data_IF_374746141077
#
_entry.id   IF_374746141077
#
_cell.length_a   1.000
_cell.length_b   1.000
_cell.length_c   1.000
_cell.angle_alpha   90.00
_cell.angle_beta   90.00
_cell.angle_gamma   90.00
#
_symmetry.space_group_name_H-M   'P 1'
#
loop_
_entity.id
_entity.type
_entity.pdbx_description
1 polymer ?
#
# COMPACT_ATOMS: atom_id res chain seq x y z
N UNK A 1 -31.96 15.65 -43.54
CA UNK A 1 -32.40 15.86 -42.50
C UNK A 1 -33.56 14.41 -41.93
N UNK A 2 -32.46 13.64 -41.08
CA UNK A 2 -32.92 12.65 -40.32
C UNK A 2 -32.25 12.53 -38.94
N UNK A 3 -33.58 12.37 -38.07
CA UNK A 3 -33.33 12.77 -36.63
C UNK A 3 -32.25 10.98 -35.93
N UNK A 4 -31.83 11.62 -35.00
CA UNK A 4 -30.92 10.77 -34.44
C UNK A 4 -31.31 11.07 -32.61
N UNK A 5 -32.61 10.87 -32.59
CA UNK A 5 -33.26 10.90 -31.30
C UNK A 5 -32.45 9.65 -30.21
N UNK A 6 -32.23 10.05 -29.24
CA UNK A 6 -32.50 9.49 -27.72
C UNK A 6 -32.49 8.23 -27.23
N UNK A 7 -30.93 7.82 -26.94
CA UNK A 7 -30.81 6.37 -26.51
C UNK A 7 -30.52 7.11 -25.07
N UNK A 8 -31.81 7.05 -24.44
CA UNK A 8 -32.17 6.93 -22.64
C UNK A 8 -31.34 5.73 -22.58
N UNK A 9 -30.22 5.79 -21.26
CA UNK A 9 -30.32 4.71 -20.56
C UNK A 9 -31.38 3.52 -19.88
N UNK A 10 -32.15 2.35 -20.66
CA UNK A 10 -32.98 1.62 -19.77
C UNK A 10 -32.84 1.21 -18.88
N UNK A 11 -34.12 1.57 -18.14
CA UNK A 11 -34.41 0.97 -17.00
C UNK A 11 -33.97 -0.35 -16.47
N UNK A 12 -32.92 -0.54 -15.56
CA UNK A 12 -32.22 -1.77 -15.43
C UNK A 12 -33.27 -2.54 -14.50
N UNK A 13 -33.63 -3.60 -14.08
CA UNK A 13 -34.48 -4.22 -13.59
C UNK A 13 -33.53 -5.04 -12.35
N UNK A 14 -34.22 -4.57 -11.32
CA UNK A 14 -33.07 -4.89 -9.54
C UNK A 14 -33.01 -6.62 -9.67
N UNK A 15 -33.55 -7.59 -10.78
CA UNK A 15 -33.20 -8.43 -10.80
C UNK A 15 -32.24 -9.13 -12.16
N UNK A 16 -31.45 -8.18 -12.82
CA UNK A 16 -30.60 -8.30 -13.63
C UNK A 16 -29.32 -8.15 -12.67
N UNK A 17 -28.90 -7.63 -11.59
CA UNK A 17 -28.06 -7.12 -10.72
C UNK A 17 -27.09 -8.40 -10.71
N UNK A 18 -27.59 -9.28 -10.19
CA UNK A 18 -27.15 -10.79 -9.93
C UNK A 18 -26.58 -11.34 -10.78
N UNK A 19 -27.55 -11.54 -12.19
CA UNK A 19 -26.94 -11.90 -13.44
C UNK A 19 -25.77 -11.19 -13.77
N UNK A 20 -25.77 -9.84 -13.97
CA UNK A 20 -25.22 -8.99 -14.37
C UNK A 20 -23.48 -9.18 -13.71
N UNK A 21 -23.38 -9.31 -12.11
CA UNK A 21 -22.50 -9.38 -11.58
C UNK A 21 -21.78 -10.74 -11.62
N UNK A 22 -23.02 -12.04 -11.88
CA UNK A 22 -22.26 -13.35 -12.50
C UNK A 22 -21.45 -13.76 -13.88
N UNK A 23 -22.13 -12.36 -14.69
CA UNK A 23 -21.48 -12.33 -15.78
C UNK A 23 -20.14 -11.33 -16.09
N UNK A 24 -19.95 -10.72 -15.37
CA UNK A 24 -18.74 -9.96 -15.26
C UNK A 24 -17.71 -10.55 -14.49
N UNK A 25 -18.19 -11.41 -13.36
CA UNK A 25 -16.95 -12.35 -12.78
C UNK A 25 -16.65 -13.08 -13.44
N UNK A 26 -16.93 -13.62 -14.32
CA UNK A 26 -17.12 -14.45 -15.48
C UNK A 26 -15.67 -14.43 -16.19
N UNK A 27 -16.22 -13.18 -17.02
CA UNK A 27 -15.45 -12.16 -17.99
C UNK A 27 -13.92 -12.01 -17.38
N UNK A 28 -13.92 -11.01 -16.19
CA UNK A 28 -12.95 -11.14 -15.37
C UNK A 28 -12.01 -11.97 -15.24
N UNK A 29 -12.75 -13.40 -14.23
CA UNK A 29 -11.86 -14.40 -14.72
C UNK A 29 -11.27 -14.61 -15.57
N UNK A 30 -11.63 -14.96 -16.89
CA UNK A 30 -11.23 -15.58 -18.16
C UNK A 30 -10.70 -14.53 -18.38
N UNK A 31 -9.86 -13.40 -18.66
CA UNK A 31 -8.95 -12.01 -19.00
C UNK A 31 -8.10 -12.52 -17.68
N UNK A 32 -8.05 -12.83 -16.42
CA UNK A 32 -6.96 -13.33 -15.71
C UNK A 32 -6.53 -14.72 -15.75
N UNK A 33 -7.06 -15.18 -16.13
CA UNK A 33 -6.81 -16.91 -16.47
C UNK A 33 -5.76 -16.42 -18.35
N UNK A 34 -6.48 -16.19 -19.23
CA UNK A 34 -5.35 -15.94 -20.65
C UNK A 34 -4.16 -14.93 -20.09
N UNK A 35 -4.23 -13.64 -19.25
CA UNK A 35 -3.21 -13.24 -18.82
C UNK A 35 -2.04 -13.66 -17.86
N UNK A 36 -2.45 -14.50 -17.23
CA UNK A 36 -1.59 -15.50 -16.66
C UNK A 36 -0.76 -16.61 -17.57
N UNK A 37 -1.53 -17.10 -17.98
CA UNK A 37 -0.79 -18.12 -19.02
C UNK A 37 -0.09 -17.88 -20.26
N UNK A 38 -0.42 -16.48 -20.96
CA UNK A 38 0.19 -16.25 -22.37
C UNK A 38 0.69 -14.78 -21.58
N UNK A 39 1.86 -14.72 -22.23
CA UNK A 39 2.60 -13.41 -21.98
C UNK A 39 2.54 -12.13 -22.52
N UNK A 40 2.08 -12.55 -24.09
CA UNK A 40 1.80 -11.55 -24.76
C UNK A 40 0.28 -11.02 -24.73
N UNK A 41 -0.41 -11.47 -24.06
CA UNK A 41 -1.94 -11.04 -23.36
C UNK A 41 -1.52 -10.31 -22.22
N UNK A 42 -0.75 -10.66 -21.56
CA UNK A 42 -0.31 -9.85 -20.56
C UNK A 42 -0.09 -8.16 -20.77
N UNK A 43 1.34 -8.24 -21.74
CA UNK A 43 2.02 -6.67 -22.17
C UNK A 43 1.06 -6.58 -22.90
N UNK A 44 -0.12 -7.02 -23.84
CA UNK A 44 -1.19 -6.17 -24.51
C UNK A 44 -2.19 -5.50 -23.13
N UNK A 45 -2.41 -6.46 -22.42
CA UNK A 45 -3.26 -5.72 -20.88
C UNK A 45 -3.18 -4.55 -20.50
N UNK A 46 -1.29 -4.77 -20.37
CA UNK A 46 -0.65 -3.72 -19.55
C UNK A 46 -0.73 -2.42 -20.37
N UNK A 47 -0.61 -2.38 -21.84
CA UNK A 47 -0.43 -1.39 -22.56
C UNK A 47 -1.95 -0.62 -22.87
N UNK A 48 -2.84 -1.34 -22.78
CA UNK A 48 -4.02 -1.30 -22.83
C UNK A 48 -4.52 -0.46 -21.48
N UNK A 49 -3.93 -0.63 -20.28
CA UNK A 49 -4.21 -0.30 -19.26
C UNK A 49 -3.93 1.36 -19.10
N UNK A 50 -2.45 1.22 -19.50
CA UNK A 50 -1.66 2.52 -19.87
C UNK A 50 -2.51 3.35 -20.45
N UNK A 51 -3.25 3.02 -21.98
CA UNK A 51 -3.75 4.15 -22.36
C UNK A 51 -4.75 4.58 -21.88
N UNK A 52 -5.74 3.99 -20.79
CA UNK A 52 -6.49 4.25 -20.51
C UNK A 52 -6.36 5.28 -19.29
N UNK A 53 -5.51 4.88 -18.43
CA UNK A 53 -4.91 5.83 -17.52
C UNK A 53 -4.48 7.44 -18.04
N UNK A 54 -4.10 6.88 -19.00
CA UNK A 54 -3.22 8.32 -20.02
C UNK A 54 -4.33 9.08 -19.97
N UNK A 55 -5.63 8.46 -20.47
CA UNK A 55 -6.93 9.10 -21.30
C UNK A 55 -7.73 9.69 -20.00
N UNK A 56 -8.12 9.25 -18.53
CA UNK A 56 -8.75 9.86 -17.75
C UNK A 56 -7.66 10.71 -16.74
N UNK A 57 -6.20 11.00 -16.67
CA UNK A 57 -5.40 11.70 -16.46
C UNK A 57 -5.42 12.68 -16.99
N UNK A 58 -5.57 12.73 -18.06
CA UNK A 58 -5.84 14.30 -18.36
C UNK A 58 -7.06 14.79 -19.51
N UNK A 59 -8.12 14.44 -18.70
CA UNK A 59 -9.70 15.05 -18.84
C UNK A 59 -9.90 16.42 -18.62
N UNK A 60 -8.65 16.98 -17.93
CA UNK A 60 -8.70 18.79 -17.48
C UNK A 60 -7.30 19.43 -18.31
N UNK A 61 -6.65 18.56 -19.23
CA UNK A 61 -5.41 19.46 -19.83
C UNK A 61 -5.77 19.47 -21.36
N UNK A 62 -4.70 20.63 -21.95
CA UNK A 62 -4.92 21.34 -23.25
C UNK A 62 -4.79 19.98 -24.52
N UNK A 63 -5.81 20.39 -25.65
CA UNK A 63 -6.36 19.30 -26.18
C UNK A 63 -4.88 18.72 -27.00
N UNK A 64 -3.88 19.70 -26.99
CA UNK A 64 -3.07 19.67 -28.63
C UNK A 64 -1.76 19.07 -27.27
N UNK A 65 -1.61 18.80 -25.97
CA UNK A 65 -0.59 18.30 -24.93
C UNK A 65 -1.17 16.63 -24.91
N UNK A 66 -2.30 16.16 -24.83
CA UNK A 66 -3.11 15.03 -25.17
C UNK A 66 -2.18 14.05 -26.08
N UNK A 67 -2.55 15.02 -27.78
CA UNK A 67 -2.02 14.30 -28.60
C UNK A 67 -0.82 13.61 -28.86
N UNK A 68 0.36 14.50 -28.21
CA UNK A 68 1.77 14.79 -28.04
C UNK A 68 2.12 13.46 -27.01
N UNK A 69 1.21 13.35 -25.88
CA UNK A 69 1.39 12.73 -25.17
C UNK A 69 1.16 11.06 -25.69
N UNK A 70 0.11 10.75 -25.98
CA UNK A 70 -0.28 9.69 -26.61
C UNK A 70 0.24 8.85 -28.01
N UNK A 71 0.91 9.92 -28.63
CA UNK A 71 2.29 9.57 -29.55
C UNK A 71 3.16 9.13 -28.83
N UNK A 72 3.96 9.74 -27.39
CA UNK A 72 4.88 9.30 -26.85
C UNK A 72 4.75 8.05 -26.02
N UNK A 73 3.40 7.51 -25.98
CA UNK A 73 3.44 6.65 -25.40
C UNK A 73 3.27 5.43 -26.31
N UNK A 74 2.46 5.61 -27.51
CA UNK A 74 2.94 4.58 -28.66
C UNK A 74 4.61 4.02 -29.04
N UNK A 75 5.52 5.40 -28.78
CA UNK A 75 6.80 5.47 -29.47
C UNK A 75 7.25 4.25 -28.56
N UNK A 76 6.95 4.61 -26.87
CA UNK A 76 7.51 3.98 -25.25
C UNK A 76 7.13 2.34 -25.59
N UNK A 77 6.15 1.86 -25.76
CA UNK A 77 5.27 0.64 -26.30
C UNK A 77 6.32 -0.47 -27.46
N UNK A 78 6.31 0.39 -28.61
CA UNK A 78 7.13 0.17 -29.82
C UNK A 78 8.69 -0.18 -29.35
N UNK A 79 8.93 0.30 -28.72
CA UNK A 79 10.41 0.42 -27.99
C UNK A 79 10.41 -0.88 -26.59
N UNK A 80 9.53 -0.89 -25.87
CA UNK A 80 9.41 -1.73 -24.99
C UNK A 80 9.25 -3.43 -26.24
N UNK A 81 8.53 -3.06 -26.85
CA UNK A 81 8.31 -4.85 -27.76
C UNK A 81 9.22 -5.05 -28.82
N UNK A 82 10.15 -4.08 -28.88
CA UNK A 82 11.60 -4.25 -29.96
C UNK A 82 12.41 -4.90 -28.91
N UNK A 83 12.86 -4.10 -27.66
CA UNK A 83 13.32 -4.31 -26.55
C UNK A 83 12.56 -6.42 -26.28
N UNK A 84 11.55 -6.65 -25.65
CA UNK A 84 10.78 -7.90 -25.11
C UNK A 84 11.72 -8.78 -26.51
N UNK A 85 11.81 -8.41 -27.76
CA UNK A 85 11.82 -9.36 -28.87
C UNK A 85 13.23 -9.76 -29.14
N UNK A 86 14.24 -9.03 -29.01
CA UNK A 86 15.39 -8.87 -28.36
C UNK A 86 16.61 -9.75 -27.64
N UNK A 87 15.40 -9.92 -26.50
CA UNK A 87 15.39 -10.81 -25.28
C UNK A 87 15.32 -12.33 -25.48
N UNK A 88 14.78 -12.76 -26.34
CA UNK A 88 13.96 -13.89 -26.42
C UNK A 88 14.76 -14.96 -27.45
N UNK A 89 15.67 -15.25 -27.49
CA UNK A 89 16.59 -16.21 -27.48
C UNK A 89 18.06 -16.20 -26.57
N UNK A 90 18.29 -15.39 -25.56
CA UNK A 90 19.34 -15.59 -24.97
C UNK A 90 18.43 -16.08 -23.19
N UNK A 91 17.95 -17.63 -23.31
CA UNK A 91 18.39 -18.50 -22.66
C UNK A 91 19.82 -18.85 -22.06
N UNK A 92 19.77 -18.09 -20.74
CA UNK A 92 21.16 -19.12 -19.86
C UNK A 92 22.86 -18.82 -20.58
N UNK A 93 23.33 -17.74 -20.12
CA UNK A 93 24.03 -17.35 -20.08
C UNK A 93 24.52 -18.05 -18.44
N UNK A 94 25.93 -19.03 -18.07
CA UNK A 94 26.15 -19.30 -17.23
C UNK A 94 26.52 -18.47 -16.50
N UNK A 95 26.93 -17.73 -15.00
CA UNK A 95 27.52 -17.19 -14.20
C UNK A 95 28.66 -17.39 -14.88
N UNK A 96 29.45 -16.61 -15.68
CA UNK A 96 30.95 -16.33 -15.73
C UNK A 96 31.41 -16.17 -14.29
N UNK A 97 31.45 -16.91 -13.59
CA UNK A 97 33.12 -16.62 -12.55
C UNK A 97 33.79 -15.70 -13.10
N UNK A 98 34.33 -14.85 -12.43
CA UNK A 98 35.80 -13.87 -12.47
C UNK A 98 36.75 -15.00 -12.16
N UNK A 99 37.80 -14.93 -13.05
CA UNK A 99 38.82 -15.58 -12.37
C UNK A 99 39.53 -13.84 -12.17
N UNK A 100 40.15 -13.51 -10.99
CA UNK A 100 40.90 -12.78 -10.18
C UNK A 100 42.18 -12.54 -11.39
N UNK A 101 42.63 -11.70 -12.13
CA UNK A 101 43.80 -11.92 -12.89
C UNK A 101 44.45 -11.14 -11.75
N UNK A 102 45.47 -11.51 -11.20
CA UNK A 102 47.00 -11.07 -10.86
C UNK A 102 47.74 -10.56 -12.17
N UNK A 103 47.94 -9.67 -12.25
CA UNK A 103 48.69 -8.77 -12.72
C UNK A 103 50.12 -8.98 -12.19
N UNK A 104 51.00 -10.40 -12.99
CA UNK A 104 52.27 -10.01 -13.42
C UNK A 104 53.07 -9.99 -14.89
N UNK A 105 53.76 -8.78 -15.30
CA UNK A 105 54.78 -8.44 -15.66
C UNK A 105 55.57 -9.72 -16.73
N UNK A 106 56.15 -9.81 -17.52
CA UNK A 106 57.14 -9.54 -18.48
C UNK A 106 57.07 -10.36 -19.58
N UNK A 107 57.74 -9.60 -20.82
CA UNK A 107 58.54 -10.28 -21.90
C UNK A 107 58.35 -11.27 -23.35
N UNK A 108 57.83 -10.79 -24.48
CA UNK A 108 58.98 -10.89 -25.46
C UNK A 108 58.11 -12.21 -26.59
N UNK A 109 57.58 -11.88 -27.80
CA UNK A 109 58.42 -12.32 -28.77
C UNK A 109 58.25 -13.86 -29.30
N UNK A 110 58.20 -13.87 -30.91
CA UNK A 110 58.02 -14.90 -31.62
C UNK A 110 57.02 -16.46 -31.60
N UNK A 111 56.79 -17.00 -32.51
CA UNK A 111 56.83 -17.14 -34.18
C UNK A 111 55.38 -18.32 -34.48
N UNK A 112 55.17 -18.57 -35.24
CA UNK A 112 54.64 -19.32 -36.37
C UNK A 112 53.91 -20.45 -35.86
N UNK A 113 52.61 -20.76 -36.61
CA UNK A 113 52.59 -21.21 -38.10
C UNK A 113 52.28 -22.90 -37.62
N UNK A 114 51.24 -23.28 -38.51
CA UNK A 114 50.93 -23.93 -39.13
C UNK A 114 49.90 -25.06 -38.98
N UNK A 115 49.20 -24.77 -40.21
CA UNK A 115 47.60 -25.58 -40.22
C UNK A 115 47.98 -27.10 -40.58
N UNK A 116 46.96 -28.44 -40.25
CA UNK A 116 46.83 -29.40 -40.52
C UNK A 116 45.41 -30.13 -40.34
N UNK A 117 44.48 -30.86 -41.16
CA UNK A 117 43.83 -31.15 -41.69
C UNK A 117 43.16 -32.67 -40.70
N UNK A 118 42.21 -32.79 -40.45
CA UNK A 118 41.54 -34.36 -40.14
C UNK A 118 41.64 -35.38 -40.89
N UNK A 119 41.20 -36.68 -40.80
CA UNK A 119 39.78 -36.68 -40.57
C UNK A 119 39.29 -38.52 -38.86
N UNK A 120 38.32 -37.98 -38.94
CA UNK A 120 37.56 -39.07 -38.78
C UNK A 120 38.28 -40.51 -37.56
N UNK A 121 37.33 -40.79 -36.82
CA UNK A 121 36.91 -41.97 -35.94
C UNK A 121 35.99 -42.27 -35.87
N UNK A 122 34.86 -43.24 -36.19
CA UNK A 122 33.88 -43.98 -36.52
C UNK A 122 33.77 -44.88 -34.76
N UNK A 123 33.18 -44.77 -33.65
CA UNK A 123 32.89 -45.75 -32.63
C UNK A 123 30.79 -45.97 -32.38
N UNK A 124 30.12 -46.54 -32.91
CA UNK A 124 28.86 -47.44 -32.29
C UNK A 124 29.31 -47.97 -31.08
N UNK A 125 28.22 -47.92 -30.59
CA UNK A 125 28.21 -48.56 -29.05
C UNK A 125 26.98 -48.18 -28.38
N UNK A 126 25.79 -48.98 -28.87
CA UNK A 126 24.38 -49.96 -28.04
C UNK A 126 24.01 -48.52 -26.97
N UNK A 127 22.55 -48.44 -27.40
CA UNK A 127 21.14 -48.62 -26.30
C UNK A 127 21.38 -48.83 -24.96
N UNK A 128 21.15 -47.49 -24.38
CA UNK A 128 20.03 -48.02 -23.31
C UNK A 128 19.23 -46.72 -22.88
N UNK A 129 17.88 -47.35 -23.31
CA UNK A 129 17.01 -46.41 -22.26
C UNK A 129 17.19 -46.46 -20.77
N UNK A 130 16.67 -45.47 -19.75
CA UNK A 130 16.27 -45.71 -18.24
C UNK A 130 14.75 -44.94 -18.49
N UNK A 131 14.01 -45.98 -17.61
CA UNK A 131 12.49 -45.41 -17.41
C UNK A 131 12.30 -44.56 -16.88
N UNK A 132 11.47 -43.29 -17.10
CA UNK A 132 10.53 -42.25 -15.71
C UNK A 132 9.48 -43.00 -15.08
N UNK A 133 10.02 -42.70 -13.81
CA UNK A 133 8.82 -43.34 -13.03
C UNK A 133 9.70 -42.53 -11.69
N UNK A 134 9.15 -41.23 -11.10
CA UNK A 134 9.58 -40.29 -9.71
C UNK A 134 7.93 -40.45 -9.46
N UNK A 135 8.01 -40.61 -8.10
CA UNK A 135 6.84 -40.61 -7.34
C UNK A 135 6.24 -39.55 -7.19
N UNK A 136 4.47 -39.83 -7.41
CA UNK A 136 3.33 -39.21 -7.25
C UNK A 136 2.92 -38.82 -6.02
N UNK A 137 3.50 -38.93 -5.17
CA UNK A 137 3.63 -38.64 -3.69
C UNK A 137 3.43 -36.70 -3.15
N UNK A 138 4.04 -36.08 -3.85
CA UNK A 138 4.11 -34.83 -3.75
C UNK A 138 3.09 -33.95 -4.30
N UNK A 139 2.11 -34.29 -4.75
CA UNK A 139 1.32 -33.98 -5.34
C UNK A 139 -0.04 -33.87 -4.85
N UNK A 140 -0.52 -35.22 -4.32
CA UNK A 140 -1.31 -35.32 -3.09
C UNK A 140 -1.68 -34.97 -1.81
N UNK A 141 -0.42 -34.07 -1.49
CA UNK A 141 0.06 -33.75 -0.41
C UNK A 141 -0.71 -32.21 -0.45
N UNK A 142 -0.15 -31.87 -1.44
CA UNK A 142 -0.60 -29.95 -1.77
C UNK A 142 -2.39 -29.53 -2.13
N UNK A 143 -2.78 -31.02 -2.69
CA UNK A 143 -4.02 -30.65 -2.48
C UNK A 143 -5.11 -30.83 -1.18
N UNK A 144 -4.81 -32.06 -0.60
CA UNK A 144 -5.12 -32.14 0.70
C UNK A 144 -5.25 -30.39 1.40
N UNK A 145 -3.47 -29.81 1.28
CA UNK A 145 -3.60 -28.69 2.22
C UNK A 145 -4.95 -27.68 1.55
N UNK A 146 -5.09 -27.34 0.65
CA UNK A 146 -5.49 -26.55 -0.01
C UNK A 146 -7.30 -26.21 0.43
N UNK A 147 -7.38 -27.74 0.30
CA UNK A 147 -9.26 -28.41 0.57
C UNK A 147 -9.45 -27.85 2.20
N UNK A 148 -8.42 -28.08 3.01
CA UNK A 148 -8.67 -27.68 4.34
C UNK A 148 -8.46 -26.31 4.56
N UNK A 149 -7.85 -25.14 3.82
CA UNK A 149 -7.54 -23.81 3.53
C UNK A 149 -9.58 -23.72 3.23
N UNK A 150 -9.76 -24.14 2.01
CA UNK A 150 -10.92 -23.38 1.55
C UNK A 150 -12.37 -24.18 2.74
N UNK A 151 -12.27 -25.35 3.46
CA UNK A 151 -13.09 -26.02 4.48
C UNK A 151 -13.11 -24.30 5.56
N UNK A 152 -11.68 -24.27 6.14
CA UNK A 152 -11.80 -23.73 6.78
C UNK A 152 -12.27 -21.87 6.54
N UNK A 153 -12.24 -21.49 5.10
CA UNK A 153 -12.95 -20.36 4.65
C UNK A 153 -14.41 -20.73 5.02
N UNK A 154 -14.94 -21.45 4.39
CA UNK A 154 -16.42 -21.39 4.17
C UNK A 154 -17.34 -21.46 5.83
N UNK A 155 -16.45 -22.30 6.61
CA UNK A 155 -17.10 -22.51 8.00
C UNK A 155 -16.86 -20.90 8.31
N UNK A 156 -15.76 -20.40 8.57
CA UNK A 156 -15.52 -19.37 8.70
C UNK A 156 -16.74 -17.70 8.28
N UNK A 157 -17.17 -18.11 7.14
CA UNK A 157 -18.09 -17.12 6.00
C UNK A 157 -20.08 -17.92 6.85
N UNK A 158 -20.10 -18.96 6.93
CA UNK A 158 -21.15 -19.56 7.83
C UNK A 158 -21.33 -19.05 9.08
N UNK A 159 -20.37 -18.98 9.93
CA UNK A 159 -20.35 -18.78 11.05
C UNK A 159 -20.81 -16.87 11.34
N UNK A 160 -20.58 -16.26 10.43
CA UNK A 160 -21.31 -15.08 10.14
C UNK A 160 -22.31 -14.56 10.24
N UNK A 161 -22.93 -15.23 9.16
CA UNK A 161 -24.53 -15.44 8.87
C UNK A 161 -25.38 -15.84 10.41
N UNK A 162 -25.07 -17.05 11.09
CA UNK A 162 -25.16 -17.21 12.07
C UNK A 162 -25.36 -16.45 13.64
N UNK A 163 -24.34 -15.53 13.59
CA UNK A 163 -23.94 -14.35 14.68
C UNK A 163 -25.18 -13.11 14.10
N UNK A 164 -25.25 -12.97 12.87
CA UNK A 164 -26.10 -11.56 12.26
C UNK A 164 -27.78 -12.12 13.04
N UNK A 165 -27.88 -13.68 12.95
CA UNK A 165 -29.56 -13.47 13.28
C UNK A 165 -29.60 -13.71 14.88
N UNK A 166 -28.60 -14.12 15.42
CA UNK A 166 -28.40 -13.93 16.77
C UNK A 166 -29.13 -12.17 17.44
N UNK A 167 -28.26 -11.65 16.40
CA UNK A 167 -28.01 -9.91 17.14
C UNK A 167 -29.31 -8.97 16.42
N UNK A 168 -30.15 -9.93 15.99
CA UNK A 168 -31.49 -9.44 15.29
C UNK A 168 -32.81 -9.28 16.59
N UNK A 169 -32.34 -11.08 16.79
CA UNK A 169 -33.39 -11.48 18.36
C UNK A 169 -33.15 -10.83 19.65
N UNK A 170 -31.74 -10.26 19.70
CA UNK A 170 -31.30 -9.33 20.70
C UNK A 170 -31.57 -7.69 20.83
N UNK A 171 -31.50 -6.90 19.41
CA UNK A 171 -32.36 -6.59 19.33
C UNK A 171 -33.75 -5.99 19.26
N UNK A 172 -34.66 -7.10 19.33
CA UNK A 172 -36.34 -6.61 19.00
C UNK A 172 -37.21 -6.71 20.54
N UNK A 173 -35.99 -6.54 21.40
CA UNK A 173 -36.59 -6.15 23.24
C UNK A 173 -36.88 -4.72 22.67
N UNK A 174 -37.98 -4.50 22.82
CA UNK A 174 -38.91 -3.01 23.56
C UNK A 174 -38.69 -2.95 24.83
N UNK A 175 -37.88 -1.71 25.52
CA UNK A 175 -38.19 -1.37 26.85
C UNK A 175 -39.93 -1.11 27.08
N UNK A 176 -40.71 -2.30 27.44
CA UNK A 176 -41.88 -1.80 27.70
C UNK A 176 -41.67 -0.47 29.01
N UNK A 177 -42.29 0.54 28.56
CA UNK A 177 -41.96 2.00 29.37
C UNK A 177 -43.67 1.69 30.25
N UNK A 178 -43.21 1.34 31.43
CA UNK A 178 -44.26 1.35 32.56
C UNK A 178 -44.68 2.48 32.96
N UNK A 179 -45.90 2.70 32.47
CA UNK A 179 -46.51 3.99 32.68
C UNK A 179 -47.01 4.40 34.48
N UNK A 180 -46.24 5.10 35.37
CA UNK A 180 -46.58 5.17 36.36
C UNK A 180 -47.25 6.89 36.87
N UNK A 181 -48.29 6.60 37.06
CA UNK A 181 -49.97 7.15 37.63
C UNK A 181 -49.17 7.94 38.76
N UNK A 182 -49.40 9.17 39.20
CA UNK A 182 -49.38 10.26 40.08
C UNK A 182 -49.76 10.03 41.54
N UNK A 183 -49.39 10.76 42.59
CA UNK A 183 -49.61 11.25 43.79
C UNK A 183 -50.26 10.49 45.04
N UNK A 184 -49.93 10.25 46.37
CA UNK A 184 -49.11 11.75 46.75
C UNK A 184 -48.30 11.93 47.40
N UNK A 185 -47.64 13.14 48.26
CA UNK A 185 -46.63 13.47 49.08
C UNK A 185 -46.26 12.73 50.32
N UNK A 186 -45.04 11.95 51.02
CA UNK A 186 -45.00 12.17 52.12
C UNK A 186 -43.49 12.56 51.93
N UNK A 187 -43.20 13.80 53.04
CA UNK A 187 -42.02 14.06 53.84
C UNK A 187 -40.79 13.77 53.28
N UNK A 188 -40.27 14.69 53.02
CA UNK A 188 -38.64 14.98 52.67
C UNK A 188 -37.93 14.51 54.01
N UNK A 189 -37.52 13.28 53.96
CA UNK A 189 -36.52 13.34 55.02
C UNK A 189 -34.70 13.29 54.64
N UNK A 190 -34.18 14.50 54.72
CA UNK A 190 -32.98 14.70 54.31
C UNK A 190 -31.84 13.21 54.30
N UNK A 191 -31.69 12.08 53.27
CA UNK A 191 -30.60 11.48 53.95
C UNK A 191 -29.70 11.96 52.82
N UNK A 192 -28.42 12.58 53.66
CA UNK A 192 -27.15 12.52 53.25
C UNK A 192 -26.76 11.78 52.25
N UNK A 193 -25.94 12.50 51.48
CA UNK A 193 -25.40 12.09 49.76
C UNK A 193 -24.93 10.81 49.86
N UNK A 194 -24.96 9.72 50.35
CA UNK A 194 -24.27 8.30 50.20
C UNK A 194 -23.40 8.63 48.92
N UNK A 195 -22.05 8.55 49.05
CA UNK A 195 -21.02 8.89 48.20
C UNK A 195 -20.97 7.57 47.56
N UNK A 196 -21.46 7.48 46.67
CA UNK A 196 -20.55 6.40 45.60
C UNK A 196 -19.77 6.75 45.40
N UNK A 197 -18.65 5.42 45.79
CA UNK A 197 -17.58 4.98 45.98
C UNK A 197 -16.91 5.46 44.54
N UNK A 198 -15.49 6.37 44.59
CA UNK A 198 -15.23 6.46 43.17
C UNK A 198 -14.56 5.37 42.25
N UNK A 199 -15.18 4.65 41.49
CA UNK A 199 -14.52 3.00 40.36
C UNK A 199 -12.95 3.80 40.69
N UNK A 200 -12.42 2.61 40.71
CA UNK A 200 -11.09 2.67 40.86
C UNK A 200 -10.33 3.36 39.56
N UNK A 201 -9.39 4.55 41.02
CA UNK A 201 -8.36 5.23 39.45
C UNK A 201 -8.08 4.48 38.62
N UNK A 202 -8.41 4.70 37.18
CA UNK A 202 -7.68 4.66 35.69
C UNK A 202 -6.49 5.37 36.33
N UNK A 203 -5.65 4.79 35.95
CA UNK A 203 -4.14 4.56 35.88
C UNK A 203 -3.60 5.96 35.44
N UNK A 204 -3.07 6.67 36.18
CA UNK A 204 -2.71 8.27 35.85
C UNK A 204 -2.18 8.51 34.81
N UNK A 205 -2.98 8.51 33.79
CA UNK A 205 -2.22 8.38 31.95
C UNK A 205 -1.48 9.67 32.71
N UNK A 206 -0.38 9.87 31.57
CA UNK A 206 0.87 10.91 31.11
C UNK A 206 0.28 11.96 29.76
N UNK A 207 0.35 13.21 30.84
CA UNK A 207 -0.71 14.09 29.85
C UNK A 207 0.42 15.22 29.70
N UNK A 208 0.52 15.94 28.75
CA UNK A 208 1.75 17.03 28.37
C UNK A 208 0.79 18.19 29.06
N UNK A 209 2.17 19.19 29.44
CA UNK A 209 1.94 20.27 30.36
C UNK A 209 2.27 21.17 29.65
N UNK A 210 2.84 21.39 28.19
CA UNK A 210 2.48 21.97 27.51
C UNK A 210 1.93 22.25 25.85
N UNK A 211 1.79 23.52 25.62
CA UNK A 211 0.87 22.97 24.16
C UNK A 211 2.12 22.83 23.12
N UNK A 212 1.14 21.74 22.46
CA UNK A 212 1.80 21.05 21.25
C UNK A 212 1.06 19.93 21.06
N UNK A 213 1.63 19.03 19.62
CA UNK A 213 1.71 17.48 19.45
C UNK A 213 2.10 16.23 20.03
N UNK A 214 1.53 15.39 20.60
CA UNK A 214 2.45 14.46 21.31
C UNK A 214 2.03 13.26 20.42
N UNK A 215 3.26 12.23 20.54
CA UNK A 215 2.78 10.99 20.72
C UNK A 215 2.38 10.73 21.71
N UNK A 216 1.98 9.23 21.92
CA UNK A 216 1.81 8.67 23.34
C UNK A 216 2.18 7.39 23.18
N UNK A 217 3.48 6.73 23.51
CA UNK A 217 4.18 5.97 23.81
C UNK A 217 3.82 4.63 25.14
N UNK A 218 3.15 3.53 24.88
CA UNK A 218 2.83 2.56 25.97
C UNK A 218 1.62 3.36 26.78
N UNK A 219 1.25 4.38 26.69
CA UNK A 219 -0.07 5.28 27.69
C UNK A 219 0.93 5.36 28.98
N UNK A 220 2.40 5.77 28.96
CA UNK A 220 3.40 6.14 30.20
C UNK A 220 4.29 7.23 29.32
N UNK A 221 4.33 7.40 28.25
CA UNK A 221 5.65 8.20 27.94
C UNK A 221 5.25 9.10 26.74
N UNK A 222 5.33 10.35 26.85
CA UNK A 222 5.19 11.63 25.44
C UNK A 222 6.43 12.01 24.60
N UNK A 223 5.91 12.08 23.52
CA UNK A 223 6.93 12.63 22.55
C UNK A 223 7.03 13.66 21.69
N UNK A 224 6.91 14.83 21.58
CA UNK A 224 6.45 15.88 20.83
C UNK A 224 6.65 15.93 19.23
N UNK A 225 5.76 15.86 18.57
CA UNK A 225 6.03 15.52 17.23
C UNK A 225 6.48 16.90 16.38
N UNK A 226 7.17 16.65 15.40
CA UNK A 226 7.56 18.11 14.77
C UNK A 226 7.17 18.16 13.85
N UNK A 227 6.83 19.46 13.28
CA UNK A 227 5.60 20.04 12.72
C UNK A 227 7.33 20.10 10.94
N UNK A 228 5.92 19.55 9.94
CA UNK A 228 6.97 19.84 8.70
C UNK A 228 6.66 20.91 7.24
N UNK A 229 6.84 21.36 6.61
CA UNK A 229 6.77 22.79 5.89
C UNK A 229 6.34 22.21 4.62
N UNK A 230 6.40 20.43 4.52
CA UNK A 230 5.03 20.48 3.67
C UNK A 230 3.92 19.72 3.83
N UNK A 231 2.57 20.34 3.20
CA UNK A 231 1.57 19.65 3.69
C UNK A 231 1.09 18.36 3.32
N UNK A 232 0.47 17.69 3.58
CA UNK A 232 -0.29 16.54 3.03
C UNK A 232 -0.93 16.83 2.16
N UNK A 233 -1.26 16.38 0.94
CA UNK A 233 -1.80 17.14 -0.67
C UNK A 233 -3.30 16.60 -0.18
N UNK A 234 -4.27 16.99 -1.49
CA UNK A 234 -5.15 16.49 -1.20
C UNK A 234 -5.55 14.92 -1.42
N UNK A 235 -6.29 14.18 -1.31
CA UNK A 235 -6.24 12.31 -1.53
C UNK A 235 -6.22 11.91 -3.34
N UNK A 236 -6.64 12.95 -3.88
CA UNK A 236 -6.10 12.54 -5.29
C UNK A 236 -5.21 13.02 -5.95
N UNK A 237 -4.11 13.22 -5.15
CA UNK A 237 -2.65 13.96 -5.43
C UNK A 237 -2.29 12.77 -4.79
N UNK A 238 -1.30 12.27 -5.91
CA UNK A 238 -1.08 10.53 -5.07
C UNK A 238 0.15 10.42 -4.47
N UNK A 239 1.85 11.93 -5.00
CA UNK A 239 2.53 12.30 -4.21
C UNK A 239 3.33 13.71 -4.18
N UNK A 240 2.77 13.86 -2.75
CA UNK A 240 3.69 15.37 -2.31
C UNK A 240 4.99 16.25 -2.99
N UNK A 241 5.27 17.38 -3.03
CA UNK A 241 6.80 17.72 -3.34
C UNK A 241 7.21 16.94 -2.07
N UNK A 242 8.50 16.96 -2.65
CA UNK A 242 9.75 16.22 -1.74
C UNK A 242 10.16 16.99 -0.89
N UNK A 243 10.23 16.82 0.94
CA UNK A 243 10.73 17.52 1.50
C UNK A 243 11.81 16.52 2.44
N UNK A 244 12.86 17.46 3.32
CA UNK A 244 13.60 16.68 4.21
C UNK A 244 12.91 16.31 5.54
N UNK A 245 13.20 14.76 5.37
CA UNK A 245 12.54 14.37 6.71
C UNK A 245 13.78 14.52 8.11
N UNK A 246 12.74 15.60 9.42
CA UNK A 246 13.53 15.16 10.53
C UNK A 246 13.96 13.47 10.86
N UNK A 247 14.90 13.65 11.83
CA UNK A 247 15.43 12.75 12.24
C UNK A 247 14.29 12.17 13.62
N UNK A 248 13.77 13.13 13.73
CA UNK A 248 13.05 12.84 15.38
C UNK A 248 11.52 13.02 14.88
N UNK A 249 10.52 12.81 15.60
CA UNK A 249 10.83 11.63 16.72
C UNK A 249 10.68 10.10 16.67
N UNK A 250 11.16 9.33 17.00
CA UNK A 250 11.14 7.69 16.84
C UNK A 250 10.21 7.38 17.93
N UNK A 251 9.34 6.28 17.29
CA UNK A 251 8.41 5.33 18.23
C UNK A 251 8.58 4.06 18.17
N UNK A 252 8.60 3.54 19.51
CA UNK A 252 8.90 2.03 19.34
C UNK A 252 7.67 0.80 18.93
N UNK A 253 6.75 1.57 18.69
CA UNK A 253 5.96 0.36 18.68
C UNK A 253 4.40 1.41 17.40
N UNK A 254 3.98 0.66 16.33
CA UNK A 254 3.24 1.26 15.54
C UNK A 254 1.76 1.40 16.11
N UNK A 255 1.31 1.07 17.52
CA UNK A 255 0.19 1.24 17.93
C UNK A 255 0.19 2.21 18.54
N UNK A 256 -0.25 4.05 17.78
CA UNK A 256 0.23 5.03 18.00
C UNK A 256 -1.02 5.64 18.32
N UNK A 257 -0.63 6.31 19.56
CA UNK A 257 -1.94 7.09 20.00
C UNK A 257 -1.16 8.95 20.29
N UNK A 258 -2.14 9.96 19.94
CA UNK A 258 -1.68 11.12 19.43
C UNK A 258 -2.64 11.99 20.74
N UNK A 259 -1.91 12.73 21.26
CA UNK A 259 -2.70 14.67 22.16
C UNK A 259 -1.99 15.52 21.20
N UNK A 260 -3.18 16.35 21.23
CA UNK A 260 -3.42 17.63 20.79
C UNK A 260 -3.49 18.57 21.77
N UNK A 261 -2.42 19.49 22.60
CA UNK A 261 -2.73 20.09 23.14
C UNK A 261 -2.77 21.49 22.31
N UNK A 262 -4.16 22.49 22.62
CA UNK A 262 -3.65 23.68 21.42
C UNK A 262 -4.89 24.35 21.91
N UNK A 263 -4.91 25.90 21.99
CA UNK A 263 -5.79 26.66 22.42
C UNK A 263 -7.11 26.86 20.74
N UNK A 264 -6.48 26.71 20.03
CA UNK A 264 -7.51 26.79 19.01
C UNK A 264 -8.21 25.86 18.33
N UNK A 265 -7.98 24.64 18.81
CA UNK A 265 -8.46 23.71 18.35
C UNK A 265 -10.07 23.57 18.83
N UNK A 266 -10.49 24.51 19.71
CA UNK A 266 -11.73 24.52 20.58
C UNK A 266 -12.65 25.24 19.27
N UNK A 267 -12.17 26.09 18.53
CA UNK A 267 -13.36 26.81 17.21
C UNK A 267 -13.33 26.23 15.97
N UNK A 268 -12.12 25.30 15.82
CA UNK A 268 -12.32 24.69 14.43
C UNK A 268 -11.50 23.00 14.86
N UNK A 269 -12.87 22.11 14.98
CA UNK A 269 -12.52 20.60 14.88
C UNK A 269 -12.09 20.43 13.38
N UNK A 270 -10.91 19.75 13.04
CA UNK A 270 -10.22 19.04 12.16
C UNK A 270 -10.87 18.53 11.26
N UNK A 271 -11.68 18.69 10.18
CA UNK A 271 -12.76 17.63 9.52
C UNK A 271 -12.08 16.16 8.87
N UNK A 272 -11.03 16.46 8.81
CA UNK A 272 -9.25 14.98 8.69
C UNK A 272 -8.63 14.83 9.61
N UNK A 273 -8.66 14.12 10.64
CA UNK A 273 -7.38 13.43 11.26
C UNK A 273 -6.77 12.34 10.05
N UNK A 274 -5.68 12.58 9.83
CA UNK A 274 -5.41 11.10 9.17
C UNK A 274 -3.54 11.16 9.28
N UNK A 275 -3.26 9.66 9.43
CA UNK A 275 -1.76 9.28 9.49
C UNK A 275 -1.62 9.25 8.15
N UNK A 276 -0.70 9.76 7.36
CA UNK A 276 -0.28 9.40 5.97
C UNK A 276 1.30 8.80 5.76
N UNK A 277 1.32 7.90 5.19
CA UNK A 277 2.41 7.36 4.64
C UNK A 277 3.53 8.57 4.03
N UNK A 278 5.22 8.36 3.99
CA UNK A 278 6.11 8.54 3.72
C UNK A 278 7.38 7.79 3.47
N UNK A 279 6.98 7.87 1.52
CA UNK A 279 8.29 6.77 0.83
C UNK A 279 9.44 7.93 0.80
N UNK A 280 10.39 6.83 0.88
CA UNK A 280 11.54 7.53 1.21
C UNK A 280 11.60 7.42 -0.67
N UNK A 281 12.80 8.66 -1.63
CA UNK A 281 12.44 8.79 -3.07
C UNK A 281 13.77 8.39 -3.09
N UNK A 282 14.60 6.97 -4.25
CA UNK A 282 15.40 6.78 -4.60
C UNK A 282 15.88 7.25 -6.09
N UNK A 283 16.56 7.94 -6.71
CA UNK A 283 17.04 8.68 -7.84
C UNK A 283 17.49 7.14 -8.81
N UNK A 284 17.09 6.92 -9.94
CA UNK A 284 17.51 5.84 -11.13
C UNK A 284 17.94 6.61 -12.12
N UNK A 285 19.21 6.50 -12.17
CA UNK A 285 19.41 6.83 -13.76
C UNK A 285 20.56 5.85 -14.72
N UNK A 286 19.79 5.73 -15.54
CA UNK A 286 20.14 5.19 -16.71
C UNK A 286 21.14 5.69 -17.74
N UNK A 287 22.21 6.97 -16.92
CA UNK A 287 23.21 7.05 -17.27
C UNK A 287 24.52 6.76 -15.78
N UNK A 288 25.39 5.82 -16.67
CA UNK A 288 26.57 5.71 -15.65
C UNK A 288 27.58 6.98 -15.91
N UNK A 289 27.06 8.16 -16.01
CA UNK A 289 27.74 9.52 -16.23
C UNK A 289 26.74 10.33 -15.83
N UNK A 290 26.02 10.85 -14.50
CA UNK A 290 25.91 11.72 -14.16
C UNK A 290 25.91 11.68 -12.12
N UNK A 291 26.33 12.55 -11.97
CA UNK A 291 26.41 12.80 -10.76
C UNK A 291 25.20 12.36 -10.04
N UNK A 292 25.11 11.69 -9.13
CA UNK A 292 23.63 11.38 -8.00
C UNK A 292 23.86 12.64 -7.15
N UNK A 293 22.55 13.48 -7.67
CA UNK A 293 22.41 15.06 -7.17
C UNK A 293 21.12 15.09 -7.07
N UNK A 294 20.25 14.93 -5.60
CA UNK A 294 19.10 16.13 -5.59
C UNK A 294 18.14 14.54 -4.47
N UNK A 295 18.54 13.18 -4.30
CA UNK A 295 17.58 12.53 -3.09
C UNK A 295 18.63 11.87 -2.19
N UNK A 296 19.13 12.63 -1.25
CA UNK A 296 19.56 11.86 0.09
C UNK A 296 18.39 10.98 0.32
N UNK A 297 19.04 10.32 1.03
CA UNK A 297 18.63 9.51 2.33
C UNK A 297 17.72 9.91 2.99
N UNK A 298 17.79 11.13 3.20
CA UNK A 298 16.85 12.45 4.30
C UNK A 298 15.64 12.46 3.19
N UNK A 299 15.54 12.65 1.78
CA UNK A 299 14.45 13.14 1.57
C UNK A 299 13.07 12.14 1.21
N UNK A 300 11.98 12.84 1.25
CA UNK A 300 10.48 11.96 1.56
C UNK A 300 9.68 12.59 0.93
N UNK A 301 8.65 12.13 0.68
CA UNK A 301 7.48 12.53 -0.13
C UNK A 301 5.95 11.50 0.50
N UNK A 302 5.16 12.30 0.96
CA UNK A 302 3.45 12.42 1.77
C UNK A 302 2.87 11.59 0.35
N UNK A 303 2.31 10.28 0.25
CA UNK A 303 1.70 9.44 -0.70
C UNK A 303 0.18 9.44 -0.21
N UNK A 304 -0.03 8.95 -0.64
CA UNK A 304 -2.32 9.11 -0.84
C UNK A 304 -2.55 7.81 -0.07
N UNK A 305 -1.79 7.38 0.79
CA UNK A 305 -1.88 6.09 1.51
C UNK A 305 -2.57 7.00 3.20
N UNK A 306 -3.51 6.96 3.81
CA UNK A 306 -4.21 7.31 4.82
C UNK A 306 -4.81 6.23 5.96
N UNK A 307 -4.25 6.54 6.97
CA UNK A 307 -4.98 5.96 7.90
C UNK A 307 -6.06 6.47 9.17
N UNK A 308 -7.37 6.40 9.24
CA UNK A 308 -8.03 7.46 9.27
C UNK A 308 -8.14 7.83 11.44
N UNK A 309 -8.21 8.94 11.68
CA UNK A 309 -7.93 8.81 13.09
C UNK A 309 -8.99 9.67 13.66
N UNK A 310 -9.61 9.56 14.45
CA UNK A 310 -10.83 10.36 15.09
C UNK A 310 -10.60 11.11 16.81
N UNK A 311 -11.14 12.00 16.96
CA UNK A 311 -10.49 13.06 17.70
C UNK A 311 -11.55 12.96 19.07
N UNK A 312 -11.29 12.35 20.58
CA UNK A 312 -12.07 12.72 21.50
C UNK A 312 -11.39 13.56 21.81
N UNK A 313 -11.91 14.75 22.84
CA UNK A 313 -11.80 15.43 24.27
C UNK A 313 -11.69 14.76 24.98
N UNK A 314 -10.38 15.19 25.70
CA UNK A 314 -9.63 14.19 26.87
C UNK A 314 -10.95 15.06 28.54
N UNK A 315 -12.00 14.24 29.01
CA UNK A 315 -12.73 14.83 30.53
C UNK A 315 -11.86 15.62 31.25
N UNK A 316 -12.31 16.36 31.54
CA UNK A 316 -11.47 17.28 32.34
C UNK A 316 -10.30 18.32 32.38
N UNK A 317 -10.25 18.00 31.32
CA UNK A 317 -8.81 18.92 30.37
C UNK A 317 -9.51 19.78 28.83
N UNK A 318 -9.86 21.08 29.56
CA UNK A 318 -9.60 21.79 28.23
C UNK A 318 -8.55 21.85 26.96
N UNK A 319 -9.09 22.44 26.14
CA UNK A 319 -8.11 22.28 25.17
C UNK A 319 -6.94 21.14 24.73
N UNK A 320 -7.42 19.69 25.13
CA UNK A 320 -6.99 18.58 25.01
C UNK A 320 -7.69 17.54 24.69
N UNK A 321 -6.98 17.03 23.36
CA UNK A 321 -7.86 15.78 22.49
C UNK A 321 -7.07 14.96 22.53
N UNK A 322 -7.33 13.48 22.94
CA UNK A 322 -7.04 12.84 22.02
C UNK A 322 -7.04 12.02 20.81
N UNK A 323 -6.13 11.27 19.70
CA UNK A 323 -6.37 10.93 18.52
C UNK A 323 -5.98 9.53 18.97
N UNK A 324 -7.38 8.86 18.34
CA UNK A 324 -7.11 6.77 18.35
C UNK A 324 -7.54 6.85 16.65
N UNK A 325 -6.43 6.17 16.81
CA UNK A 325 -6.97 5.14 15.36
C UNK A 325 -8.06 4.82 15.22
N UNK A 326 -8.82 4.90 13.87
CA UNK A 326 -10.21 4.27 13.63
C UNK A 326 -10.13 2.84 13.75
N UNK A 327 -9.47 1.80 13.71
CA UNK A 327 -9.38 1.03 13.33
C UNK A 327 -9.02 0.72 15.00
N UNK A 328 -9.20 -0.45 15.97
CA UNK A 328 -8.77 -0.65 17.19
C UNK A 328 -7.39 -1.55 17.17
N UNK A 329 -7.78 -2.32 15.70
CA UNK A 329 -6.58 -3.36 15.66
C UNK A 329 -5.28 -2.82 15.18
N UNK A 330 -5.42 -1.47 14.58
CA UNK A 330 -4.27 -0.98 13.16
C UNK A 330 -3.03 -0.99 14.37
N UNK A 331 -2.21 -1.56 13.69
CA UNK A 331 -0.43 -1.63 13.99
C UNK A 331 0.26 -0.78 12.55
N UNK A 332 0.24 0.37 12.88
CA UNK A 332 1.61 0.81 12.01
C UNK A 332 2.95 -0.29 11.52
N UNK A 333 3.40 -0.72 10.14
CA UNK A 333 4.24 -1.34 10.10
C UNK A 333 5.63 -0.51 10.34
N UNK A 334 6.70 -0.60 10.55
CA UNK A 334 7.81 0.30 10.84
C UNK A 334 8.11 1.46 9.21
N UNK A 335 8.44 2.52 9.88
CA UNK A 335 9.02 3.24 8.55
C UNK A 335 8.41 4.95 9.45
N UNK A 336 7.51 5.49 8.01
CA UNK A 336 8.16 6.82 7.68
C UNK A 336 6.43 7.17 7.59
N UNK A 337 5.94 8.19 8.56
CA UNK A 337 4.98 8.68 8.51
C UNK A 337 4.57 10.28 8.71
N UNK A 338 3.18 10.85 8.46
CA UNK A 338 3.20 12.18 8.79
C UNK A 338 1.70 12.41 9.57
N UNK A 339 1.46 12.84 10.60
CA UNK A 339 0.04 13.23 11.29
C UNK A 339 -0.44 14.20 10.23
N UNK A 340 -1.87 14.28 9.60
CA UNK A 340 -2.68 14.98 9.02
C UNK A 340 -3.29 15.95 10.01
N UNK A 341 -3.13 17.26 10.43
CA UNK A 341 -4.32 17.94 10.90
C UNK A 341 -4.24 19.38 10.26
N UNK A 342 -5.69 19.30 9.85
CA UNK A 342 -5.83 20.19 8.90
C UNK A 342 -5.18 20.51 7.79
N UNK A 343 -4.12 22.10 8.07
CA UNK A 343 -3.24 22.51 6.94
C UNK A 343 -1.57 22.37 7.60
N UNK A 344 -1.51 21.76 8.78
CA UNK A 344 -0.42 21.16 9.01
C UNK A 344 -0.06 20.03 9.12
N UNK A 345 1.23 19.31 8.90
CA UNK A 345 1.63 18.04 8.91
C UNK A 345 2.53 17.51 9.33
N UNK A 346 2.50 16.88 10.87
CA UNK A 346 3.40 16.12 11.74
C UNK A 346 4.42 14.83 11.72
N UNK A 347 5.82 15.16 11.24
CA UNK A 347 6.29 13.82 11.29
C UNK A 347 6.59 13.07 12.16
N UNK A 348 6.68 11.90 11.79
CA UNK A 348 6.98 10.67 12.93
C UNK A 348 7.68 9.84 12.23
N UNK A 349 8.51 8.60 12.96
CA UNK A 349 8.71 7.23 12.58
C UNK A 349 8.29 6.27 13.48
N UNK A 350 8.40 5.40 13.09
CA UNK A 350 7.80 4.08 13.49
C UNK A 350 9.04 3.23 13.69
N UNK A 351 10.22 2.41 14.28
CA UNK A 351 11.28 1.76 14.37
C UNK A 351 10.78 0.37 14.08
N UNK A 352 11.71 -0.12 13.60
CA UNK A 352 12.14 -1.31 12.84
C UNK A 352 12.81 -0.94 11.65
N UNK A 353 12.57 -2.53 10.49
CA UNK A 353 12.94 -2.91 9.20
C UNK A 353 11.71 -2.17 8.17
N UNK A 354 11.91 -1.14 7.65
CA UNK A 354 10.62 -1.20 6.61
C UNK A 354 10.94 -1.99 5.23
N UNK A 355 9.71 -2.68 5.64
CA UNK A 355 8.96 -4.14 4.95
C UNK A 355 7.76 -3.67 3.68
N UNK A 356 7.40 -2.58 4.15
CA UNK A 356 6.32 -1.60 3.34
C UNK A 356 6.50 -1.56 2.25
N UNK A 357 6.03 -1.83 1.08
CA UNK A 357 6.45 -1.62 -0.39
C UNK A 357 6.00 -0.37 -0.64
N UNK A 358 4.51 0.39 -0.29
CA UNK A 358 4.27 1.83 -0.08
C UNK A 358 5.16 2.90 0.30
N UNK A 359 6.11 2.81 1.27
CA UNK A 359 7.17 3.37 2.07
C UNK A 359 8.72 3.39 0.87
N UNK A 360 8.12 2.99 -0.12
CA UNK A 360 9.20 3.24 -1.23
C UNK A 360 9.34 3.96 -2.85
N UNK A 361 9.76 4.97 -3.39
CA UNK A 361 9.37 5.09 -4.65
C UNK A 361 11.01 4.97 -5.44
N UNK A 362 10.92 4.56 -6.26
CA UNK A 362 11.85 4.84 -7.19
C UNK A 362 11.52 5.84 -8.38
N UNK A 363 12.55 6.79 -8.74
CA UNK A 363 12.45 8.15 -9.53
C UNK A 363 13.36 7.78 -10.76
N UNK A 364 12.55 7.56 -11.59
CA UNK A 364 13.88 7.89 -13.39
C UNK A 364 13.19 9.38 -13.85
N UNK A 365 14.25 9.78 -13.90
CA UNK A 365 13.81 11.48 -14.24
C UNK A 365 14.34 11.22 -15.91
N UNK A 366 13.53 11.42 -16.84
CA UNK A 366 13.59 11.63 -18.07
C UNK A 366 13.69 12.91 -18.74
N UNK A 367 13.69 12.99 -20.48
CA UNK A 367 13.58 14.37 -21.19
C UNK A 367 12.63 14.79 -21.34
N UNK A 368 11.48 14.12 -20.68
CA UNK A 368 9.91 14.88 -21.00
C UNK A 368 9.50 14.92 -19.48
N UNK A 369 9.88 14.37 -18.33
CA UNK A 369 9.62 14.21 -17.33
C UNK A 369 9.89 13.07 -16.17
N UNK A 370 9.63 13.64 -14.81
CA UNK A 370 9.80 12.70 -13.65
C UNK A 370 8.50 11.64 -13.40
N UNK A 371 8.99 10.50 -13.33
CA UNK A 371 8.11 9.27 -13.07
C UNK A 371 8.35 9.14 -11.71
N UNK A 372 7.53 8.19 -11.18
CA UNK A 372 7.70 7.77 -9.53
C UNK A 372 7.07 5.95 -10.18
N UNK A 373 7.79 4.75 -9.23
CA UNK A 373 7.36 4.09 -9.42
C UNK A 373 7.35 3.47 -7.91
N UNK A 374 6.51 2.09 -7.65
CA UNK A 374 7.16 1.51 -6.33
C UNK A 374 7.88 0.44 -6.48
N UNK A 375 8.60 0.44 -5.38
CA UNK A 375 10.15 -0.50 -5.33
C UNK A 375 9.84 -1.53 -5.79
N UNK A 376 10.48 -2.93 -6.19
CA UNK A 376 10.33 -4.48 -6.65
C UNK A 376 10.22 -4.91 -5.16
N UNK A 377 11.37 -4.57 -3.95
CA UNK A 377 11.75 -5.13 -3.03
C UNK A 377 11.21 -3.38 -1.97
N UNK A 378 10.89 -3.82 -0.86
CA UNK A 378 10.92 -3.10 0.59
C UNK A 378 12.35 -3.43 1.69
N UNK A 379 12.29 -4.93 1.71
CA UNK A 379 13.18 -5.15 2.81
C UNK A 379 14.42 -4.83 2.34
N UNK A 380 15.17 -4.16 1.85
CA UNK A 380 16.55 -3.65 1.68
C UNK A 380 16.94 -2.42 1.21
N UNK A 381 16.00 -1.23 2.20
CA UNK A 381 16.26 0.01 2.17
C UNK A 381 16.13 0.88 2.97
#
# INVERSE_FOLDING_TARGET
MSDSRDLLPGQQDPTDLPANQVQFALVISRMLDTVKDDAEARRQMVYDLARYKLQEQFTYADTKNIDQMKLALEVAIEGVEKFSRNQAPLERLPQQQLPSAKVTETGSVLVSGDATVLPSAIGKSRSKLPAASGPLLPVIKRAAAILVVIGAIIVIVSQRDRIAALRRLISSQTPEIALVAPKPESTITVAKPEMVPPGPPQPARVLPTDYGIYALIDDKSLVELSAIAVMAPDMRIAISPEFKKPDRPHLSSGRVKFIIFRRDILDVIPERVEVRVVAKVREFSTNAATKTSGGGEDAGVIRNFSYPFRIAPIPGKAEMYELHASDTDLELPPGHYVLSLGSQAYYFQVDGEITDARQCLERVSAGNGTFYAPCQKAATY
#
